data_IF_467202653855
#
_entry.id   IF_467202653855
#
_cell.length_a   1.000
_cell.length_b   1.000
_cell.length_c   1.000
_cell.angle_alpha   90.00
_cell.angle_beta   90.00
_cell.angle_gamma   90.00
#
_symmetry.space_group_name_H-M   'P 1'
#
loop_
_entity.id
_entity.type
_entity.pdbx_description
1 polymer ?
#
# COMPACT_ATOMS: atom_id res chain seq x y z
N UNK A 1 50.35 26.66 9.76
CA UNK A 1 49.59 25.41 9.99
C UNK A 1 48.62 25.43 10.77
N UNK A 2 47.32 26.02 10.23
CA UNK A 2 46.18 26.50 11.21
C UNK A 2 45.26 25.31 10.81
N UNK A 3 44.84 24.77 11.85
CA UNK A 3 43.51 23.56 12.08
C UNK A 3 42.20 24.42 11.83
N UNK A 4 41.41 24.25 10.79
CA UNK A 4 40.04 24.72 10.74
C UNK A 4 38.83 24.11 11.02
N UNK A 5 38.89 24.20 12.41
CA UNK A 5 37.35 23.39 13.25
C UNK A 5 36.08 23.94 12.14
N UNK A 6 35.56 22.92 11.56
CA UNK A 6 34.23 22.76 11.05
C UNK A 6 33.04 22.85 12.32
N UNK A 7 31.58 23.51 12.70
CA UNK A 7 31.12 23.25 13.48
C UNK A 7 29.74 23.04 12.56
N UNK A 8 29.41 21.83 12.94
CA UNK A 8 28.26 21.11 12.25
C UNK A 8 27.53 21.58 13.48
N UNK A 9 26.23 22.91 12.95
CA UNK A 9 25.42 23.19 13.44
C UNK A 9 24.07 22.21 13.64
N UNK A 10 24.17 21.48 14.45
CA UNK A 10 22.88 20.77 14.77
C UNK A 10 21.30 21.54 15.42
N UNK A 11 20.78 21.85 14.28
CA UNK A 11 19.31 22.48 14.52
C UNK A 11 18.53 21.41 15.27
N UNK A 12 18.49 21.42 16.45
CA UNK A 12 17.36 21.34 17.58
C UNK A 12 15.82 22.35 16.87
N UNK A 13 15.26 21.42 16.49
CA UNK A 13 13.46 21.56 16.32
C UNK A 13 13.11 20.76 17.39
N UNK A 14 12.58 21.81 18.68
CA UNK A 14 11.91 21.62 19.51
C UNK A 14 9.99 21.88 18.92
N UNK A 15 9.35 20.19 19.21
CA UNK A 15 8.56 20.37 18.82
C UNK A 15 7.94 20.52 20.22
N UNK A 16 7.12 21.71 20.83
CA UNK A 16 6.41 21.84 22.11
C UNK A 16 5.37 20.43 22.21
N UNK A 17 5.42 19.20 22.61
CA UNK A 17 4.25 18.53 23.05
C UNK A 17 3.59 19.17 24.39
N UNK A 18 2.18 19.69 23.24
CA UNK A 18 1.10 19.87 24.31
C UNK A 18 0.41 18.64 24.29
N UNK A 19 0.63 17.63 25.61
CA UNK A 19 -0.03 16.47 26.15
C UNK A 19 -1.21 16.86 26.10
N UNK A 20 -2.26 16.18 25.48
CA UNK A 20 -4.10 15.91 26.14
C UNK A 20 -4.05 14.57 26.72
N UNK A 21 -4.47 14.24 27.53
CA UNK A 21 -4.58 12.89 28.79
C UNK A 21 -5.81 11.90 27.93
N UNK A 22 -5.27 11.19 27.90
CA UNK A 22 -6.29 9.52 27.59
C UNK A 22 -7.52 9.85 28.43
N UNK A 23 -8.64 9.72 27.94
CA UNK A 23 -9.77 9.39 28.42
C UNK A 23 -10.29 8.47 27.63
N UNK A 24 -10.06 7.17 27.94
CA UNK A 24 -10.33 5.81 27.48
C UNK A 24 -11.49 5.07 28.04
N UNK A 25 -13.02 5.28 27.03
CA UNK A 25 -14.23 4.35 27.24
C UNK A 25 -14.71 3.29 26.34
N UNK A 26 -14.16 2.55 26.65
CA UNK A 26 -14.75 0.97 24.95
C UNK A 26 -16.27 1.60 24.87
N UNK A 27 -16.32 1.62 24.16
CA UNK A 27 -18.25 1.83 23.55
C UNK A 27 -18.41 0.14 23.23
N UNK A 28 -19.45 -0.11 23.40
CA UNK A 28 -19.77 -1.79 22.93
C UNK A 28 -19.91 -1.61 21.49
N UNK A 29 -19.85 -2.73 20.68
CA UNK A 29 -19.69 -2.64 19.29
C UNK A 29 -20.72 -2.33 18.56
N UNK A 30 -21.72 -1.47 19.22
CA UNK A 30 -23.58 -1.08 17.47
C UNK A 30 -23.23 -0.09 17.34
N UNK A 31 -22.60 0.85 18.31
CA UNK A 31 -22.78 2.39 17.66
C UNK A 31 -22.09 2.84 17.24
N UNK A 32 -22.20 3.90 15.72
CA UNK A 32 -21.18 4.06 14.91
C UNK A 32 -20.28 5.30 15.51
N UNK A 33 -18.61 5.63 14.94
CA UNK A 33 -18.08 6.34 15.63
C UNK A 33 -19.02 7.60 14.52
N UNK A 34 -18.79 8.39 15.13
CA UNK A 34 -19.35 10.23 14.86
C UNK A 34 -18.54 10.90 14.84
N UNK A 35 -17.63 11.58 13.94
CA UNK A 35 -16.65 12.65 13.25
C UNK A 35 -17.90 13.87 13.18
N UNK A 36 -16.91 15.14 13.64
CA UNK A 36 -17.27 16.02 13.20
C UNK A 36 -17.32 16.51 11.67
N UNK A 37 -18.54 17.27 11.00
CA UNK A 37 -18.88 17.29 9.50
C UNK A 37 -17.79 18.49 8.82
N UNK A 38 -17.14 17.66 7.78
CA UNK A 38 -16.88 18.97 7.31
C UNK A 38 -17.20 19.83 6.31
N UNK A 39 -16.92 20.62 5.50
CA UNK A 39 -14.76 20.43 4.82
C UNK A 39 -13.69 20.60 5.90
N UNK A 40 -12.82 20.60 5.95
CA UNK A 40 -11.79 20.54 7.03
C UNK A 40 -10.54 21.42 5.85
N UNK A 41 -9.93 22.52 6.30
CA UNK A 41 -8.96 22.61 5.41
C UNK A 41 -7.79 21.19 5.69
N UNK A 42 -6.75 21.32 4.20
CA UNK A 42 -6.27 20.10 4.11
C UNK A 42 -4.56 20.28 4.71
N UNK A 43 -4.17 19.67 5.36
CA UNK A 43 -2.57 19.64 5.42
C UNK A 43 -2.38 18.50 5.07
N UNK A 44 -1.46 18.71 4.15
CA UNK A 44 0.01 18.31 3.21
C UNK A 44 1.52 18.05 3.58
N UNK A 45 2.04 16.96 4.26
CA UNK A 45 3.11 16.46 4.43
C UNK A 45 3.92 15.18 3.51
N UNK A 46 4.66 16.03 2.80
CA UNK A 46 4.72 15.63 1.74
C UNK A 46 6.95 14.84 1.84
N UNK A 47 6.79 13.85 1.04
CA UNK A 47 8.25 13.03 0.76
C UNK A 47 8.86 12.18 2.60
N UNK A 48 7.79 12.32 3.06
CA UNK A 48 8.23 11.39 4.49
C UNK A 48 8.67 10.29 4.22
N UNK A 49 10.12 9.75 4.57
CA UNK A 49 10.88 8.51 4.42
C UNK A 49 10.28 8.00 5.43
N UNK A 50 9.34 6.61 5.28
CA UNK A 50 8.86 5.48 6.14
C UNK A 50 9.71 4.30 6.48
N UNK A 51 10.38 4.26 5.49
CA UNK A 51 11.39 3.18 5.80
C UNK A 51 12.61 3.18 4.68
N UNK A 52 13.53 2.15 4.34
CA UNK A 52 14.16 2.14 3.78
C UNK A 52 14.25 0.70 3.16
N UNK A 53 14.83 0.47 1.92
CA UNK A 53 14.45 -0.62 1.30
C UNK A 53 16.00 -1.09 0.48
N UNK A 54 16.42 -2.14 0.04
CA UNK A 54 17.54 -2.44 -0.22
C UNK A 54 17.06 -2.75 -2.12
N UNK A 55 18.40 -2.02 -2.75
CA UNK A 55 18.22 -1.77 -4.50
C UNK A 55 19.20 -1.71 -4.95
N UNK A 56 19.23 -2.21 -6.05
CA UNK A 56 20.32 -2.47 -7.34
C UNK A 56 20.11 -1.09 -7.60
N UNK A 57 21.21 -0.23 -8.00
CA UNK A 57 21.73 0.86 -9.24
C UNK A 57 21.91 -0.01 -9.88
N UNK A 58 21.64 0.73 -11.96
CA UNK A 58 22.04 -0.21 -12.89
C UNK A 58 23.63 0.01 -13.40
N UNK A 59 24.32 0.14 -12.38
CA UNK A 59 25.99 0.06 -12.10
C UNK A 59 26.49 -0.56 -11.31
N UNK A 60 26.21 -0.89 -10.65
CA UNK A 60 26.42 -2.14 -9.64
C UNK A 60 26.00 -3.30 -9.35
N UNK A 61 26.95 -4.10 -9.06
CA UNK A 61 26.44 -5.54 -8.14
C UNK A 61 25.89 -5.86 -7.31
N UNK A 62 26.32 -4.64 -6.22
CA UNK A 62 25.61 -4.95 -4.41
C UNK A 62 24.51 -4.13 -4.94
N UNK A 63 23.68 -4.82 -3.42
CA UNK A 63 22.56 -3.65 -3.67
C UNK A 63 23.05 -2.57 -2.20
N UNK A 64 22.40 -1.15 -1.84
CA UNK A 64 22.57 -0.33 -1.66
C UNK A 64 20.85 -0.17 -0.77
N UNK A 65 21.07 0.70 0.43
CA UNK A 65 19.61 1.30 1.02
C UNK A 65 19.24 2.12 0.13
N UNK A 66 17.88 2.17 -0.15
CA UNK A 66 17.34 3.30 -0.64
C UNK A 66 15.85 3.85 0.41
N UNK A 67 15.58 5.21 0.52
CA UNK A 67 14.31 5.80 0.63
C UNK A 67 13.27 5.38 0.26
N UNK A 68 12.23 4.90 1.21
CA UNK A 68 11.07 4.52 0.52
C UNK A 68 10.42 5.89 1.18
N UNK A 69 9.31 6.74 0.59
CA UNK A 69 8.70 7.65 0.75
C UNK A 69 7.05 7.61 0.58
N UNK A 70 6.59 8.40 1.23
CA UNK A 70 5.01 8.71 1.61
C UNK A 70 5.02 10.18 1.57
N UNK A 71 3.25 10.48 1.41
CA UNK A 71 2.59 11.95 1.65
C UNK A 71 1.55 11.31 2.24
N UNK A 72 0.95 12.62 3.23
CA UNK A 72 0.23 12.42 4.45
C UNK A 72 -0.96 13.90 4.16
N UNK A 73 -2.19 13.30 4.10
CA UNK A 73 -2.95 14.32 3.73
C UNK A 73 -3.60 13.96 5.19
N UNK A 74 -4.05 15.02 6.15
CA UNK A 74 -5.08 15.04 7.47
C UNK A 74 -5.70 16.66 7.17
N UNK A 75 -7.23 16.38 7.51
CA UNK A 75 -7.77 17.26 8.17
C UNK A 75 -7.13 18.31 9.06
N UNK A 76 -7.34 19.23 8.96
CA UNK A 76 -6.86 20.38 9.69
C UNK A 76 -7.68 20.64 11.14
N UNK A 77 -7.86 19.68 12.01
CA UNK A 77 -8.52 19.87 12.93
C UNK A 77 -7.85 18.86 14.18
N UNK A 78 -8.13 19.52 15.86
CA UNK A 78 -7.50 18.83 16.94
C UNK A 78 -8.47 17.64 17.31
N UNK A 79 -9.09 16.94 16.46
CA UNK A 79 -9.94 15.79 16.90
C UNK A 79 -8.91 14.36 16.47
N UNK A 80 -8.67 13.40 16.96
CA UNK A 80 -8.37 12.27 17.46
C UNK A 80 -8.58 11.06 16.69
N UNK A 81 -8.31 10.42 16.85
CA UNK A 81 -8.24 8.54 16.35
C UNK A 81 -9.28 8.76 14.72
N UNK A 82 -9.03 9.10 14.12
CA UNK A 82 -9.37 9.27 12.50
C UNK A 82 -8.96 8.24 11.93
N UNK A 83 -10.15 7.71 10.77
CA UNK A 83 -10.11 6.37 10.12
C UNK A 83 -8.83 7.24 9.07
N UNK A 84 -7.95 5.83 8.39
CA UNK A 84 -7.11 6.49 7.64
C UNK A 84 -7.27 5.42 6.49
N UNK A 85 -6.87 5.54 5.31
CA UNK A 85 -6.36 4.98 3.92
C UNK A 85 -5.46 5.39 3.21
N UNK A 86 -4.50 3.96 3.51
CA UNK A 86 -3.42 4.06 2.77
C UNK A 86 -3.82 3.82 1.24
N UNK A 87 -2.80 4.39 0.45
CA UNK A 87 -3.26 4.10 -1.14
C UNK A 87 -2.08 4.15 -1.92
N UNK A 88 -1.60 3.07 -2.85
CA UNK A 88 -0.70 2.44 -3.54
C UNK A 88 -1.21 2.71 -4.92
N UNK A 89 0.04 3.80 -5.87
CA UNK A 89 -0.12 3.57 -6.94
C UNK A 89 0.06 2.90 -8.02
N UNK A 90 -0.29 2.65 -9.21
CA UNK A 90 -0.12 2.12 -10.33
C UNK A 90 0.66 1.79 -11.03
N UNK A 91 1.56 1.33 -11.98
CA UNK A 91 2.16 1.50 -12.78
C UNK A 91 2.85 0.24 -13.07
N UNK A 92 2.41 -1.03 -13.08
CA UNK A 92 2.46 -2.47 -13.53
C UNK A 92 4.10 -2.90 -13.26
N UNK A 93 4.34 -2.36 -11.52
CA UNK A 93 5.62 -2.25 -10.90
C UNK A 93 6.86 -1.65 -11.61
N UNK A 94 6.83 -1.82 -12.50
CA UNK A 94 8.05 -0.70 -13.73
C UNK A 94 8.30 0.60 -13.66
N UNK A 95 7.31 1.37 -12.47
CA UNK A 95 7.12 2.91 -12.07
C UNK A 95 6.03 3.11 -11.91
N UNK A 96 5.70 4.72 -11.54
CA UNK A 96 5.26 5.35 -10.93
C UNK A 96 5.34 6.35 -9.52
N UNK A 97 4.41 6.69 -9.10
CA UNK A 97 4.94 7.85 -8.02
C UNK A 97 3.50 8.05 -7.47
N UNK A 98 3.60 8.46 -5.72
CA UNK A 98 2.73 8.25 -4.27
C UNK A 98 1.80 10.05 -5.16
N UNK A 99 2.61 10.86 -5.70
CA UNK A 99 1.80 12.16 -5.83
C UNK A 99 1.21 12.47 -7.48
N UNK A 100 0.52 11.47 -8.73
CA UNK A 100 -0.18 11.43 -9.47
C UNK A 100 -0.86 12.74 -9.12
N UNK A 101 -1.86 13.47 -10.11
CA UNK A 101 -3.12 14.03 -9.60
C UNK A 101 -4.21 13.51 -9.21
N UNK A 102 -4.56 12.36 -9.89
CA UNK A 102 -5.32 11.40 -9.28
C UNK A 102 -5.54 10.86 -7.91
N UNK A 103 -4.49 10.61 -7.48
CA UNK A 103 -4.21 10.03 -6.28
C UNK A 103 -3.94 11.43 -5.47
N UNK A 104 -3.42 12.54 -5.68
CA UNK A 104 -3.35 13.88 -4.88
C UNK A 104 -4.78 14.60 -4.85
N UNK A 105 -5.78 14.39 -5.46
CA UNK A 105 -7.28 14.69 -5.89
C UNK A 105 -8.05 13.99 -4.45
N UNK A 106 -7.43 12.56 -4.48
CA UNK A 106 -8.42 11.76 -3.97
C UNK A 106 -7.90 12.15 -2.43
N UNK A 107 -6.46 12.21 -1.86
CA UNK A 107 -5.54 12.34 -0.81
C UNK A 107 -6.86 13.64 0.08
N UNK A 108 -6.89 15.01 -0.94
CA UNK A 108 -7.74 15.88 -0.56
C UNK A 108 -9.21 15.90 -0.74
N UNK A 109 -9.90 14.85 -0.96
CA UNK A 109 -11.28 14.45 -1.23
C UNK A 109 -11.07 14.02 0.15
N UNK A 110 -10.70 13.13 0.74
CA UNK A 110 -10.63 11.73 2.16
C UNK A 110 -10.09 12.77 3.01
N UNK A 111 -9.35 13.41 3.26
CA UNK A 111 -8.97 14.58 4.31
C UNK A 111 -9.81 15.82 4.23
N UNK A 112 -10.34 16.44 3.33
CA UNK A 112 -11.17 17.40 3.24
C UNK A 112 -13.44 16.84 4.43
N UNK A 113 -12.82 15.65 4.55
CA UNK A 113 -14.15 14.90 5.03
C UNK A 113 -13.85 14.16 6.40
N UNK A 114 -11.82 14.35 6.74
CA UNK A 114 -12.18 13.70 8.16
C UNK A 114 -11.28 12.59 8.41
N UNK A 115 -10.86 11.83 7.27
CA UNK A 115 -9.72 11.02 7.12
C UNK A 115 -8.53 11.25 6.94
N UNK A 116 -7.69 10.91 7.46
CA UNK A 116 -6.28 10.47 7.01
C UNK A 116 -5.85 9.78 6.22
N UNK A 117 -5.47 10.55 4.97
CA UNK A 117 -4.56 9.62 3.53
C UNK A 117 -3.37 9.78 3.69
N UNK A 118 -3.01 8.28 3.26
CA UNK A 118 -1.56 8.19 2.99
C UNK A 118 -0.91 7.78 1.68
N UNK A 119 -0.50 8.25 0.86
CA UNK A 119 -0.20 7.63 -0.37
C UNK A 119 1.41 7.01 -0.60
N UNK A 120 2.08 6.51 -1.01
CA UNK A 120 2.97 5.48 -0.69
C UNK A 120 3.41 5.49 -2.26
N UNK A 121 5.49 6.06 -1.77
CA UNK A 121 6.00 5.05 -3.29
C UNK A 121 6.36 3.48 -2.65
N UNK A 122 6.74 2.69 -3.47
CA UNK A 122 6.92 1.54 -3.39
C UNK A 122 8.56 1.15 -4.56
N UNK A 123 9.43 0.18 -3.78
CA UNK A 123 10.02 -0.30 -5.03
C UNK A 123 9.65 -0.64 -6.57
N UNK A 124 10.17 -0.80 -7.30
CA UNK A 124 9.66 -1.05 -8.84
C UNK A 124 11.00 -1.45 -9.31
N UNK A 125 10.81 -1.59 -11.02
CA UNK A 125 12.09 -2.53 -11.60
C UNK A 125 12.74 -0.98 -11.78
N UNK A 126 12.44 0.26 -11.64
CA UNK A 126 13.55 1.19 -11.38
C UNK A 126 14.83 1.01 -10.62
N UNK A 127 13.97 0.48 -9.28
CA UNK A 127 15.45 0.07 -8.17
C UNK A 127 15.64 -1.15 -7.95
N UNK A 128 15.78 -1.97 -9.40
CA UNK A 128 15.99 -3.68 -9.48
C UNK A 128 16.70 -3.84 -10.02
N UNK A 129 17.60 -2.54 -10.82
CA UNK A 129 18.96 -2.91 -11.32
C UNK A 129 18.84 -3.59 -12.56
N UNK A 130 19.86 -4.07 -13.25
CA UNK A 130 19.29 -4.93 -14.47
C UNK A 130 19.97 -6.37 -14.71
N UNK A 131 19.53 -7.18 -15.10
CA UNK A 131 19.58 -9.20 -15.22
C UNK A 131 20.07 -9.28 -16.55
N UNK A 132 20.24 -8.50 -17.76
CA UNK A 132 20.27 -8.71 -18.88
C UNK A 132 21.58 -9.76 -19.13
N UNK A 133 21.31 -10.89 -19.83
CA UNK A 133 22.40 -11.68 -19.67
C UNK A 133 23.25 -12.71 -18.22
N UNK A 134 22.13 -12.14 -17.11
CA UNK A 134 22.70 -13.59 -16.57
C UNK A 134 21.84 -14.63 -16.52
N UNK A 135 22.58 -15.70 -15.77
CA UNK A 135 21.67 -17.39 -15.58
C UNK A 135 20.97 -16.69 -14.76
N UNK A 136 20.14 -18.31 -14.08
CA UNK A 136 19.42 -18.00 -13.29
C UNK A 136 19.78 -18.13 -11.77
N UNK A 137 21.47 -18.84 -11.84
CA UNK A 137 21.91 -18.62 -10.74
C UNK A 137 22.27 -17.11 -10.39
N UNK A 138 23.39 -16.61 -11.42
CA UNK A 138 23.42 -15.22 -10.95
C UNK A 138 22.43 -14.10 -10.47
N UNK A 139 20.86 -14.22 -10.99
CA UNK A 139 19.85 -14.01 -10.64
C UNK A 139 19.47 -13.61 -9.78
N UNK A 140 19.54 -15.21 -9.04
CA UNK A 140 19.02 -15.64 -7.67
C UNK A 140 20.12 -14.77 -6.77
N UNK A 141 21.15 -14.98 -7.16
CA UNK A 141 22.68 -14.18 -5.89
C UNK A 141 22.09 -13.08 -6.26
N UNK A 142 21.70 -12.22 -7.22
CA UNK A 142 21.56 -10.70 -7.42
C UNK A 142 20.75 -10.27 -6.52
N UNK A 143 19.10 -10.88 -6.21
CA UNK A 143 18.35 -10.28 -5.62
C UNK A 143 18.34 -10.80 -4.15
N UNK A 144 19.76 -11.53 -3.42
CA UNK A 144 19.60 -12.33 -2.32
C UNK A 144 19.58 -10.63 -1.14
N UNK A 145 18.22 -10.59 -0.19
CA UNK A 145 18.26 -9.85 0.62
C UNK A 145 16.70 -8.64 -0.29
N UNK A 146 16.68 -9.24 -1.73
CA UNK A 146 15.34 -8.15 -1.93
C UNK A 146 14.39 -8.89 -1.74
N UNK A 147 14.21 -10.01 -2.53
CA UNK A 147 13.31 -11.32 -2.55
C UNK A 147 13.52 -12.55 -2.08
N UNK A 148 13.24 -13.55 -1.71
CA UNK A 148 13.18 -14.47 -0.92
C UNK A 148 13.92 -15.55 -2.65
N UNK A 149 14.60 -16.22 -2.42
CA UNK A 149 14.98 -18.05 -3.52
C UNK A 149 14.09 -18.08 -4.49
N UNK A 150 12.78 -18.54 -3.47
CA UNK A 150 11.93 -19.48 -3.95
C UNK A 150 10.84 -18.77 -5.02
N UNK A 151 10.81 -17.21 -4.50
CA UNK A 151 10.04 -16.36 -5.22
C UNK A 151 10.98 -16.36 -6.46
N UNK A 152 11.82 -15.64 -6.94
CA UNK A 152 12.98 -15.70 -7.82
C UNK A 152 12.52 -16.80 -8.55
N UNK A 153 12.64 -18.26 -8.31
CA UNK A 153 12.89 -19.61 -8.69
C UNK A 153 11.59 -19.04 -9.57
N UNK A 154 10.61 -18.91 -9.01
CA UNK A 154 9.56 -19.17 -9.46
C UNK A 154 9.04 -18.32 -10.57
N UNK A 155 9.92 -17.14 -10.73
CA UNK A 155 9.90 -16.16 -11.95
C UNK A 155 9.93 -17.30 -12.94
N UNK A 156 10.83 -17.34 -13.08
CA UNK A 156 11.30 -18.52 -14.05
C UNK A 156 10.76 -19.51 -15.04
N UNK A 157 9.82 -19.64 -14.39
CA UNK A 157 8.43 -20.82 -14.40
C UNK A 157 7.32 -20.50 -15.43
N UNK A 158 7.56 -18.88 -15.67
CA UNK A 158 6.42 -18.45 -16.41
C UNK A 158 6.86 -17.12 -17.12
N UNK A 159 8.13 -16.81 -16.74
CA UNK A 159 8.57 -15.81 -17.36
C UNK A 159 9.10 -15.34 -19.07
N UNK A 160 8.71 -14.65 -19.55
CA UNK A 160 9.25 -14.73 -21.20
C UNK A 160 10.41 -13.53 -21.31
N UNK A 161 10.86 -12.69 -20.44
CA UNK A 161 11.73 -11.72 -20.62
C UNK A 161 12.25 -11.43 -19.25
N UNK A 162 13.91 -11.10 -19.19
CA UNK A 162 14.02 -10.71 -17.82
C UNK A 162 13.53 -9.40 -17.40
N UNK A 163 12.69 -8.69 -18.37
CA UNK A 163 11.58 -7.89 -17.71
C UNK A 163 10.70 -8.15 -16.70
N UNK A 164 9.69 -9.30 -17.35
CA UNK A 164 8.66 -10.17 -16.30
C UNK A 164 8.99 -10.52 -15.30
N UNK A 165 10.85 -11.09 -15.35
CA UNK A 165 11.35 -11.60 -14.04
C UNK A 165 11.53 -10.38 -12.93
N UNK A 166 11.93 -9.34 -13.59
CA UNK A 166 12.24 -8.22 -12.60
C UNK A 166 10.22 -7.37 -11.93
N UNK A 167 9.66 -7.49 -13.26
CA UNK A 167 8.15 -7.54 -12.54
C UNK A 167 8.02 -8.25 -11.97
N UNK A 168 7.91 -9.27 -11.34
CA UNK A 168 7.62 -10.34 -10.74
C UNK A 168 8.54 -9.90 -9.42
N UNK A 169 9.49 -10.00 -8.91
CA UNK A 169 10.60 -9.49 -7.74
C UNK A 169 9.79 -8.45 -7.13
N UNK A 170 9.71 -7.38 -7.97
CA UNK A 170 9.07 -5.51 -7.85
C UNK A 170 8.03 -6.17 -7.11
N UNK A 171 6.88 -7.22 -7.69
CA UNK A 171 5.63 -6.86 -6.95
C UNK A 171 6.06 -7.84 -5.30
N UNK A 172 7.36 -8.60 -4.94
CA UNK A 172 7.60 -8.87 -4.10
C UNK A 172 8.07 -7.73 -2.79
N UNK A 173 8.85 -6.96 -3.59
CA UNK A 173 9.63 -5.70 -2.42
C UNK A 173 8.16 -4.79 -2.88
N UNK A 174 6.73 -4.37 -3.75
CA UNK A 174 5.90 -3.71 -3.19
C UNK A 174 5.17 -4.32 -2.16
N UNK A 175 5.24 -5.47 -2.03
CA UNK A 175 4.03 -5.92 -0.92
C UNK A 175 4.92 -5.54 0.23
N UNK A 176 6.54 -5.76 0.63
CA UNK A 176 7.12 -6.05 1.52
C UNK A 176 7.03 -4.28 2.11
N UNK A 177 7.34 -3.74 1.22
CA UNK A 177 7.35 -1.86 1.39
C UNK A 177 5.92 -1.52 2.13
N UNK A 178 4.89 -2.00 1.18
CA UNK A 178 3.36 -1.51 1.74
C UNK A 178 3.19 -1.75 2.87
N UNK A 179 3.95 -3.24 3.34
CA UNK A 179 3.79 -3.10 4.96
C UNK A 179 4.44 -2.56 5.80
N UNK A 180 5.60 -2.21 5.14
CA UNK A 180 6.51 -1.40 6.23
C UNK A 180 5.87 0.11 6.24
N UNK A 181 4.55 0.48 5.49
CA UNK A 181 4.35 1.86 4.84
C UNK A 181 2.92 1.13 6.46
N UNK A 182 2.32 0.41 6.54
CA UNK A 182 1.07 0.11 7.57
C UNK A 182 2.13 0.22 8.89
N UNK A 183 3.53 -0.51 9.17
CA UNK A 183 3.50 -0.17 10.12
C UNK A 183 4.39 1.28 10.83
N UNK A 184 4.14 2.15 9.69
CA UNK A 184 4.76 3.16 10.13
C UNK A 184 3.53 3.93 10.47
N UNK A 185 2.62 3.46 9.61
CA UNK A 185 0.88 4.22 9.85
C UNK A 185 0.72 4.47 11.14
N UNK A 186 0.76 2.91 11.95
CA UNK A 186 0.86 2.55 12.98
C UNK A 186 1.87 3.25 14.33
N UNK A 187 3.00 3.41 13.81
CA UNK A 187 4.29 3.85 14.96
C UNK A 187 3.83 5.24 14.93
N UNK A 188 3.35 5.94 13.98
CA UNK A 188 3.39 7.30 13.78
C UNK A 188 1.75 7.86 14.61
N UNK A 189 0.62 7.05 14.31
CA UNK A 189 -0.54 7.50 14.64
C UNK A 189 -1.19 8.40 15.60
N UNK A 190 -0.22 8.42 16.77
CA UNK A 190 -0.67 9.78 17.60
C UNK A 190 -0.27 10.86 16.76
N UNK A 191 1.12 11.28 16.06
CA UNK A 191 1.63 12.21 15.27
C UNK A 191 0.44 12.82 14.60
N UNK A 192 -0.72 12.29 13.42
CA UNK A 192 -1.51 11.99 12.68
C UNK A 192 -2.37 12.12 13.22
N UNK A 193 -3.12 12.10 14.33
CA UNK A 193 -4.24 11.29 14.65
C UNK A 193 -5.08 10.58 14.45
N UNK A 194 -4.58 9.58 14.07
CA UNK A 194 -5.00 8.17 13.26
C UNK A 194 -5.76 6.96 14.24
N UNK A 195 -6.10 6.59 13.96
CA UNK A 195 -7.15 5.57 14.55
C UNK A 195 -6.38 4.30 14.09
N UNK A 196 -5.63 3.34 14.66
CA UNK A 196 -5.41 2.02 14.51
C UNK A 196 -6.48 0.94 14.29
N UNK A 197 -7.45 1.60 14.88
CA UNK A 197 -8.84 0.56 14.72
C UNK A 197 -9.47 0.52 13.18
N UNK A 198 -9.12 1.52 12.54
CA UNK A 198 -9.74 1.87 11.14
C UNK A 198 -9.18 2.11 10.22
N UNK A 199 -7.99 1.32 10.13
CA UNK A 199 -7.16 1.04 8.86
C UNK A 199 -7.72 0.81 7.47
N UNK A 200 -8.01 1.13 6.26
CA UNK A 200 -8.26 0.79 5.23
C UNK A 200 -6.91 0.64 4.33
N UNK A 201 -7.20 0.68 3.06
CA UNK A 201 -5.87 -0.13 2.29
C UNK A 201 -6.64 0.16 1.18
N UNK A 202 -5.62 0.68 0.26
CA UNK A 202 -6.65 1.40 -1.07
C UNK A 202 -5.50 0.72 -2.33
N UNK A 203 -5.48 1.21 -4.11
CA UNK A 203 -4.83 1.25 -4.61
C UNK A 203 -5.39 0.96 -6.16
N UNK A 204 -4.57 1.18 -7.43
CA UNK A 204 -4.80 1.25 -8.76
C UNK A 204 -4.38 0.48 -9.44
N UNK A 205 -4.42 -0.51 -10.40
CA UNK A 205 -3.72 -1.39 -11.08
C UNK A 205 -3.11 -2.32 -10.77
N UNK A 206 -1.71 -2.53 -10.29
CA UNK A 206 -0.44 -3.15 -9.99
C UNK A 206 -0.73 -2.40 -8.38
N UNK A 207 -1.00 -1.67 -7.84
CA UNK A 207 -1.55 -1.11 -5.90
C UNK A 207 -2.77 -1.94 -6.11
N UNK A 208 -3.53 -2.37 -6.69
CA UNK A 208 -4.63 -2.84 -6.18
C UNK A 208 -4.27 -4.27 -6.03
N UNK A 209 -3.31 -4.99 -6.79
CA UNK A 209 -2.86 -6.22 -6.86
C UNK A 209 -1.96 -6.37 -5.24
N UNK A 210 -1.23 -5.19 -5.31
CA UNK A 210 -0.45 -5.17 -3.67
C UNK A 210 -1.36 -5.18 -2.52
N UNK A 211 -2.73 -4.56 -2.83
CA UNK A 211 -3.77 -4.13 -1.75
C UNK A 211 -4.07 -5.34 -1.25
N UNK A 212 -4.65 -6.10 -2.42
CA UNK A 212 -5.53 -7.73 -2.40
C UNK A 212 -4.40 -8.29 -1.80
N UNK A 213 -3.10 -8.50 -2.22
CA UNK A 213 -1.72 -9.10 -1.65
C UNK A 213 -1.95 -9.11 0.04
N UNK A 214 -2.01 -7.50 0.51
CA UNK A 214 -1.90 -7.46 1.92
C UNK A 214 -2.69 -7.67 2.60
N UNK A 215 -4.54 -7.28 2.24
CA UNK A 215 -5.37 -7.64 3.10
C UNK A 215 -5.50 -9.38 3.45
N UNK A 216 -5.25 -10.42 2.32
CA UNK A 216 -5.21 -11.61 2.27
C UNK A 216 -3.72 -12.18 3.42
N UNK A 217 -2.54 -11.38 3.20
CA UNK A 217 -1.66 -12.71 3.87
C UNK A 217 -1.40 -12.05 5.02
N UNK A 218 -0.99 -13.02 5.97
CA UNK A 218 -0.42 -13.10 7.32
C UNK A 218 0.63 -12.31 7.79
N UNK A 219 0.60 -11.63 9.01
CA UNK A 219 1.31 -10.59 9.21
C UNK A 219 3.09 -10.77 9.14
N UNK A 220 3.66 -11.78 9.28
CA UNK A 220 4.88 -12.91 8.68
C UNK A 220 4.89 -12.69 7.31
N UNK A 221 3.84 -12.95 6.59
CA UNK A 221 4.61 -12.97 4.92
C UNK A 221 4.90 -11.64 4.90
N UNK A 222 5.87 -11.57 3.82
CA UNK A 222 6.65 -10.67 2.67
C UNK A 222 7.84 -9.72 4.24
N UNK A 223 7.92 -10.34 5.09
CA UNK A 223 8.74 -9.72 6.69
C UNK A 223 9.19 -10.50 7.36
N UNK A 224 9.42 -12.04 7.05
CA UNK A 224 9.85 -12.70 8.21
C UNK A 224 10.78 -13.78 7.10
N UNK A 225 10.53 -13.99 5.57
CA UNK A 225 11.28 -14.75 4.59
C UNK A 225 12.77 -14.46 4.44
N UNK A 226 12.83 -13.07 4.59
CA UNK A 226 14.59 -12.43 4.48
C UNK A 226 14.43 -11.92 5.75
N UNK A 227 15.91 -12.34 6.81
CA UNK A 227 16.03 -12.33 7.83
C UNK A 227 16.90 -10.71 8.15
N UNK A 228 17.36 -10.17 9.01
CA UNK A 228 17.81 -8.36 9.07
C UNK A 228 19.66 -8.78 8.62
N UNK A 229 19.40 -10.07 9.03
CA UNK A 229 21.57 -10.01 8.23
C UNK A 229 21.48 -9.88 7.01
N UNK A 230 20.74 -10.32 5.96
CA UNK A 230 20.28 -9.99 4.68
C UNK A 230 19.85 -9.01 4.21
N UNK A 231 19.13 -8.70 4.64
CA UNK A 231 18.62 -7.20 4.51
C UNK A 231 18.51 -6.60 5.97
N UNK A 232 19.63 -5.58 6.22
CA UNK A 232 19.59 -4.76 7.19
C UNK A 232 18.70 -3.74 7.29
N UNK A 233 18.34 -3.33 5.98
CA UNK A 233 17.14 -2.47 6.22
C UNK A 233 15.80 -2.55 7.18
N UNK A 234 15.29 -3.78 7.06
CA UNK A 234 14.29 -4.07 7.97
C UNK A 234 14.50 -3.59 9.22
N UNK A 235 15.56 -2.70 9.52
CA UNK A 235 15.93 -2.54 11.00
C UNK A 235 14.96 -1.13 11.25
N UNK A 236 14.70 -0.84 9.89
CA UNK A 236 13.69 1.11 10.07
C UNK A 236 12.30 0.51 9.53
N UNK A 237 12.12 -0.46 9.57
CA UNK A 237 10.45 -0.40 8.73
C UNK A 237 9.30 -0.82 9.71
N UNK A 238 9.27 -0.20 11.36
CA UNK A 238 8.96 -0.59 12.72
C UNK A 238 7.97 -2.09 12.54
N UNK A 239 9.49 -3.31 12.80
CA UNK A 239 9.00 -4.82 13.33
C UNK A 239 8.19 -5.14 13.82
N UNK A 240 8.33 -4.03 15.16
CA UNK A 240 7.58 -4.46 16.60
C UNK A 240 6.15 -4.19 16.39
N UNK A 241 5.80 -3.20 14.98
CA UNK A 241 4.23 -2.97 15.01
C UNK A 241 3.16 -3.94 14.26
N UNK A 242 2.12 -4.31 14.63
CA UNK A 242 0.96 -5.41 13.74
C UNK A 242 -0.05 -3.87 13.93
N UNK A 243 -0.80 -4.14 12.56
CA UNK A 243 -1.61 -3.83 11.99
C UNK A 243 -2.81 -4.40 11.85
N UNK A 244 -4.52 -4.23 11.75
CA UNK A 244 -4.90 -4.90 11.23
C UNK A 244 -6.16 -4.18 10.33
N UNK A 245 -6.21 -4.21 8.74
CA UNK A 245 -6.47 -4.09 7.63
C UNK A 245 -8.12 -4.34 7.93
N UNK A 246 -9.22 -3.13 7.59
CA UNK A 246 -10.36 -3.72 8.07
C UNK A 246 -11.71 -3.29 6.57
N UNK A 247 -11.08 -2.47 5.88
CA UNK A 247 -11.57 -2.66 4.23
C UNK A 247 -10.35 -2.25 2.97
N UNK A 248 -10.90 -2.86 2.27
CA UNK A 248 -9.91 -2.55 0.56
C UNK A 248 -10.96 -2.10 0.09
N UNK A 249 -10.19 -1.04 -1.24
CA UNK A 249 -10.52 -0.26 -2.33
C UNK A 249 -9.46 -0.60 -3.22
N UNK A 250 -10.03 -0.80 -4.58
CA UNK A 250 -9.55 -2.08 -6.05
C UNK A 250 -10.09 -1.27 -7.10
N UNK A 251 -8.84 -0.83 -7.41
CA UNK A 251 -9.36 -0.11 -8.73
C UNK A 251 -8.70 -0.55 -9.80
N UNK A 252 -9.26 -1.54 -11.00
CA UNK A 252 -8.57 -2.23 -12.16
C UNK A 252 -7.21 -2.81 -11.79
N UNK A 253 -7.62 -3.75 -10.91
CA UNK A 253 -6.54 -4.67 -10.44
C UNK A 253 -6.31 -6.11 -11.26
N UNK A 254 -5.50 -7.04 -10.79
CA UNK A 254 -5.71 -8.42 -11.88
C UNK A 254 -5.60 -9.15 -10.54
N UNK A 255 -6.77 -10.77 -10.27
CA UNK A 255 -6.67 -12.15 -9.33
C UNK A 255 -5.65 -12.84 -9.83
N UNK A 256 -5.14 -12.65 -11.30
CA UNK A 256 -4.46 -13.39 -11.82
C UNK A 256 -2.73 -13.65 -11.05
N UNK A 257 -2.61 -12.53 -10.74
CA UNK A 257 -1.13 -12.37 -10.10
C UNK A 257 -0.77 -13.04 -8.85
N UNK A 258 -1.78 -13.28 -8.36
CA UNK A 258 -1.84 -13.53 -6.67
C UNK A 258 -1.87 -15.31 -6.86
N UNK A 259 -1.86 -15.74 -8.00
CA UNK A 259 -1.66 -16.88 -7.80
C UNK A 259 -0.59 -17.81 -7.25
N UNK A 260 0.53 -16.32 -7.49
CA UNK A 260 1.77 -16.92 -6.51
C UNK A 260 1.96 -16.94 -5.70
N UNK A 261 1.01 -16.74 -4.78
CA UNK A 261 1.20 -17.56 -3.50
C UNK A 261 0.69 -18.88 -3.16
N UNK A 262 -0.11 -19.43 -3.91
CA UNK A 262 -0.29 -20.95 -4.00
C UNK A 262 0.92 -21.47 -4.69
N UNK A 263 1.43 -20.79 -5.41
CA UNK A 263 2.95 -21.66 -6.22
C UNK A 263 3.74 -21.36 -4.83
N UNK A 264 4.26 -20.50 -4.62
CA UNK A 264 5.49 -20.21 -3.88
C UNK A 264 5.08 -20.74 -2.04
N UNK A 265 3.92 -20.14 -1.49
CA UNK A 265 3.39 -20.51 -0.22
C UNK A 265 2.69 -21.62 -0.23
N UNK A 266 2.44 -22.16 -1.09
CA UNK A 266 1.44 -24.06 -1.32
C UNK A 266 0.36 -23.67 -0.97
N UNK A 267 -0.60 -22.75 -1.02
CA UNK A 267 -1.81 -21.89 -1.13
C UNK A 267 -2.43 -20.72 -1.24
N UNK A 268 -3.49 -20.77 -1.19
CA UNK A 268 -3.61 -18.83 -2.14
C UNK A 268 -3.93 -17.81 -0.82
N UNK A 269 -4.00 -17.89 0.36
CA UNK A 269 -4.37 -17.08 1.46
C UNK A 269 -5.77 -16.54 1.71
N UNK A 270 -6.57 -17.08 0.69
CA UNK A 270 -7.79 -16.19 0.77
C UNK A 270 -8.90 -16.90 1.74
N UNK A 271 -8.91 -16.28 3.18
CA UNK A 271 -9.95 -16.99 3.98
C UNK A 271 -11.06 -16.09 4.88
N UNK A 272 -11.93 -16.69 5.66
CA UNK A 272 -12.89 -16.22 6.05
C UNK A 272 -12.38 -14.30 7.12
N UNK A 273 -11.09 -14.14 7.21
CA UNK A 273 -10.73 -13.10 8.27
C UNK A 273 -10.33 -12.24 7.59
N UNK A 274 -10.37 -12.31 6.02
CA UNK A 274 -9.90 -11.24 5.03
C UNK A 274 -10.81 -10.00 4.76
N UNK A 275 -10.64 -8.43 4.72
CA UNK A 275 -10.80 -7.64 4.82
C UNK A 275 -11.93 -7.04 3.88
N UNK A 276 -13.43 -6.66 3.82
CA UNK A 276 -14.04 -6.25 3.10
C UNK A 276 -13.75 -5.21 1.84
N UNK A 277 -13.94 -6.02 0.73
CA UNK A 277 -13.89 -5.27 -0.65
C UNK A 277 -14.57 -4.58 -1.46
N UNK A 278 -14.14 -3.33 -1.74
CA UNK A 278 -14.89 -2.40 -2.60
C UNK A 278 -13.81 -2.82 -3.57
N UNK A 279 -14.80 -2.85 -5.14
CA UNK A 279 -13.97 -2.90 -6.40
C UNK A 279 -14.59 -1.86 -7.41
N UNK A 280 -13.87 -1.29 -8.21
CA UNK A 280 -14.33 -0.13 -9.37
C UNK A 280 -13.55 -0.87 -10.57
N UNK A 281 -14.18 -1.61 -11.63
CA UNK A 281 -13.30 -2.00 -13.30
C UNK A 281 -14.53 -1.89 -14.29
N UNK A 282 -13.71 -1.28 -15.24
CA UNK A 282 -14.00 -1.20 -16.23
C UNK A 282 -14.81 -2.67 -16.92
N UNK A 283 -15.87 -3.07 -17.94
CA UNK A 283 -16.19 -4.02 -18.53
C UNK A 283 -15.73 -3.91 -19.94
N UNK A 284 -15.27 -2.88 -20.50
CA UNK A 284 -14.58 -2.28 -21.69
C UNK A 284 -13.07 -3.38 -22.18
N UNK A 285 -12.74 -2.98 -23.18
CA UNK A 285 -11.19 -4.29 -23.42
C UNK A 285 -10.23 -3.50 -22.64
N UNK A 286 -9.82 -4.27 -21.67
CA UNK A 286 -8.76 -3.78 -20.94
C UNK A 286 -7.99 -5.23 -21.27
N UNK A 287 -6.90 -4.77 -21.94
CA UNK A 287 -5.65 -5.65 -22.06
C UNK A 287 -4.48 -5.92 -21.02
N UNK A 288 -5.18 -4.95 -19.81
CA UNK A 288 -3.97 -4.99 -18.78
C UNK A 288 -3.91 -5.93 -17.77
N UNK A 289 -5.30 -5.64 -17.25
CA UNK A 289 -6.24 -6.51 -16.31
C UNK A 289 -7.50 -6.69 -16.56
N UNK A 290 -7.73 -7.36 -16.99
CA UNK A 290 -9.13 -7.90 -17.50
C UNK A 290 -10.27 -8.06 -16.45
N UNK A 291 -11.48 -7.45 -16.80
CA UNK A 291 -12.89 -7.36 -16.04
C UNK A 291 -13.24 -8.87 -15.36
N UNK A 292 -12.63 -10.06 -16.17
CA UNK A 292 -12.73 -11.42 -15.37
C UNK A 292 -12.27 -11.58 -14.43
N UNK A 293 -10.94 -10.63 -13.30
CA UNK A 293 -10.31 -10.63 -12.47
C UNK A 293 -11.17 -10.05 -11.47
N UNK A 294 -11.86 -9.65 -11.57
CA UNK A 294 -12.54 -8.65 -10.73
C UNK A 294 -13.64 -9.82 -10.59
N UNK A 295 -14.31 -10.27 -11.16
CA UNK A 295 -15.56 -10.92 -11.03
C UNK A 295 -14.84 -12.62 -10.44
N UNK A 296 -13.99 -13.12 -10.47
CA UNK A 296 -13.44 -13.89 -10.12
C UNK A 296 -12.58 -13.61 -8.53
N UNK A 297 -12.47 -12.56 -8.19
CA UNK A 297 -11.96 -12.13 -6.79
C UNK A 297 -13.51 -11.74 -5.92
N UNK A 298 -15.06 -11.05 -6.83
CA UNK A 298 -16.03 -11.48 -6.21
C UNK A 298 -16.51 -12.87 -5.98
N UNK A 299 -16.02 -13.68 -6.65
CA UNK A 299 -16.47 -15.21 -6.60
C UNK A 299 -15.84 -15.54 -5.46
N UNK A 300 -14.73 -15.51 -5.11
CA UNK A 300 -14.04 -15.81 -4.11
C UNK A 300 -14.18 -15.36 -2.61
N UNK A 301 -14.97 -14.13 -2.89
CA UNK A 301 -15.45 -13.56 -1.29
C UNK A 301 -17.30 -14.29 -1.26
N UNK A 302 -17.37 -14.30 -1.98
CA UNK A 302 -18.73 -15.32 -1.89
C UNK A 302 -18.58 -16.43 -1.14
N UNK A 303 -17.91 -17.21 -2.06
CA UNK A 303 -17.67 -18.49 -1.48
C UNK A 303 -16.93 -18.48 0.28
N UNK A 304 -16.48 -17.04 0.08
CA UNK A 304 -15.75 -17.41 1.76
C UNK A 304 -16.82 -16.78 2.45
N UNK A 305 -18.25 -16.14 2.26
CA UNK A 305 -19.48 -15.05 3.10
C UNK A 305 -18.60 -14.33 3.79
N UNK A 306 -17.66 -13.37 2.60
CA UNK A 306 -17.14 -12.25 2.81
C UNK A 306 -17.66 -11.19 2.08
N UNK A 307 -18.30 -9.69 2.37
CA UNK A 307 -18.78 -8.82 1.53
C UNK A 307 -17.85 -8.19 0.91
N UNK A 308 -18.48 -8.31 -0.36
CA UNK A 308 -17.46 -7.10 -1.59
C UNK A 308 -18.47 -6.49 -2.44
N UNK A 309 -18.31 -5.25 -2.94
CA UNK A 309 -18.43 -4.60 -4.10
C UNK A 309 -18.12 -4.74 -5.38
N UNK A 310 -18.51 -4.63 -6.34
CA UNK A 310 -18.02 -4.70 -7.77
C UNK A 310 -19.17 -3.54 -8.32
N UNK A 311 -18.37 -2.12 -8.51
CA UNK A 311 -18.98 -1.27 -9.15
C UNK A 311 -18.54 -1.22 -10.60
N UNK A 312 -19.55 -2.34 -12.05
CA UNK A 312 -18.79 -1.66 -12.82
C UNK A 312 -18.70 -0.54 -13.20
N UNK A 313 -17.61 -0.30 -14.27
CA UNK A 313 -17.56 1.25 -14.79
C UNK A 313 -17.62 1.05 -16.58
N UNK A 314 -19.00 0.68 -16.81
CA UNK A 314 -19.58 0.42 -18.41
C UNK A 314 -18.78 1.00 -19.61
N UNK A 315 -17.93 0.35 -20.86
CA UNK A 315 -17.66 0.65 -21.52
C UNK A 315 -15.84 1.19 -21.33
N UNK A 316 -15.73 1.57 -19.54
CA UNK A 316 -14.91 1.63 -19.63
C UNK A 316 -13.38 0.53 -19.36
N UNK A 317 -11.90 1.55 -19.75
CA UNK A 317 -10.52 0.73 -19.78
C UNK A 317 -10.01 0.75 -18.43
N UNK A 318 -8.78 0.67 -19.09
CA UNK A 318 -7.72 0.62 -17.78
C UNK A 318 -8.19 2.08 -17.18
N UNK A 319 -7.98 2.50 -16.05
CA UNK A 319 -7.16 3.87 -15.64
C UNK A 319 -8.73 4.47 -15.46
N UNK A 320 -9.38 4.15 -15.46
CA UNK A 320 -10.96 5.02 -15.65
C UNK A 320 -11.03 6.03 -14.18
N UNK A 321 -10.37 7.02 -14.13
CA UNK A 321 -9.97 7.66 -12.94
C UNK A 321 -11.78 8.71 -12.85
N UNK A 322 -11.69 8.66 -14.11
CA UNK A 322 -13.05 9.75 -14.49
C UNK A 322 -14.06 9.11 -14.73
N UNK A 323 -14.48 8.18 -14.34
CA UNK A 323 -16.20 7.31 -14.49
C UNK A 323 -16.60 7.57 -13.39
N UNK A 324 -18.28 8.21 -13.88
CA UNK A 324 -19.20 8.41 -13.09
C UNK A 324 -19.79 7.27 -13.04
N UNK A 325 -20.82 6.88 -11.73
CA UNK A 325 -21.58 5.62 -11.57
C UNK A 325 -22.95 6.32 -11.02
N UNK A 326 -24.41 6.54 -11.36
CA UNK A 326 -25.43 7.11 -10.91
C UNK A 326 -25.21 8.29 -10.24
N UNK A 327 -24.48 9.16 -10.74
CA UNK A 327 -23.49 10.74 -10.38
C UNK A 327 -22.87 11.03 -9.42
N UNK A 328 -22.36 9.47 -9.19
CA UNK A 328 -20.94 9.42 -8.11
C UNK A 328 -19.87 9.31 -9.15
N UNK A 329 -18.67 10.21 -8.37
CA UNK A 329 -17.51 9.53 -8.98
C UNK A 329 -16.76 8.36 -8.01
N UNK A 330 -15.39 8.24 -8.38
CA UNK A 330 -15.19 6.84 -7.84
C UNK A 330 -14.94 7.25 -6.55
N UNK A 331 -14.30 8.44 -5.89
CA UNK A 331 -13.76 8.72 -5.01
C UNK A 331 -14.81 8.85 -3.90
N UNK A 332 -16.27 9.19 -4.35
CA UNK A 332 -17.23 8.98 -3.62
C UNK A 332 -17.76 8.12 -3.58
N UNK A 333 -17.80 7.40 -4.23
CA UNK A 333 -18.06 5.68 -4.27
C UNK A 333 -17.55 4.92 -3.39
N UNK A 334 -16.00 4.71 -3.43
CA UNK A 334 -15.17 3.70 -2.47
C UNK A 334 -15.46 4.53 -1.04
N UNK A 335 -15.47 6.27 -0.82
CA UNK A 335 -15.42 6.67 0.35
C UNK A 335 -16.77 6.19 0.99
N UNK A 336 -18.20 6.06 0.33
CA UNK A 336 -19.60 5.56 1.19
C UNK A 336 -19.33 4.60 1.63
N UNK A 337 -18.39 3.89 0.57
CA UNK A 337 -18.53 1.83 1.24
C UNK A 337 -17.71 2.22 2.38
N UNK A 338 -16.69 2.48 2.07
CA UNK A 338 -15.91 2.41 3.38
C UNK A 338 -16.33 3.31 4.67
N UNK A 339 -17.41 4.69 4.52
CA UNK A 339 -17.90 4.61 5.79
C UNK A 339 -18.80 3.90 6.17
N UNK A 340 -19.59 3.13 5.38
CA UNK A 340 -20.66 2.37 5.60
C UNK A 340 -19.69 1.36 6.51
N UNK A 341 -18.75 0.66 5.72
CA UNK A 341 -18.56 -0.69 6.18
C UNK A 341 -17.33 -0.67 7.56
N UNK A 342 -17.18 0.74 7.58
CA UNK A 342 -16.63 0.73 8.93
C UNK A 342 -17.65 1.13 10.02
N UNK A 343 -18.15 1.26 9.98
CA UNK A 343 -19.22 1.77 10.90
C UNK A 343 -19.15 3.20 11.17
N UNK A 344 -18.84 4.41 10.45
CA UNK A 344 -18.44 5.09 10.54
C UNK A 344 -19.70 6.61 10.06
N UNK A 345 -19.95 7.51 10.97
CA UNK A 345 -20.92 8.76 10.72
C UNK A 345 -20.19 10.26 10.51
N UNK A 346 -20.37 11.04 9.77
CA UNK A 346 -19.70 12.21 9.60
C UNK A 346 -21.05 13.51 9.66
#
# INVERSE_FOLDING_TARGET
>A
MGKRAIFLAILLITVSLSGCLRGGKGGSGDEPVVYEPGPYEVLAYEDIVYASGLAHSKSSTEPSAVPLMLDVYCPDTNSTDRPVLMFIHGGGFTGGVKHKPEIIEMGEYYASRGWVYVSIDYRTTEELGDIDGMSDEEIIDYYDGIAPKEWVEHTFTGAESTKEIQQSVAMYAAQRDSKAALRWIVANADTYNISTDQIAVGGSSAGSITTIALGISDLGDFRDEISIQEDPTLATTNLNETYDVKSMVYFWGSKIKLDVFQAVYGFDRFDGGDPELFMAHGDGNDPVTPYEGALALQDIYDSLNLHSELVTLEGHGHGAWNAVVDGKGLFELSFDFLMERQNLEI
#
